data_IF_116583531605
#
_entry.id   IF_116583531605
#
_cell.length_a   1.000
_cell.length_b   1.000
_cell.length_c   1.000
_cell.angle_alpha   90.00
_cell.angle_beta   90.00
_cell.angle_gamma   90.00
#
_symmetry.space_group_name_H-M   'P 1'
#
loop_
_entity.id
_entity.type
_entity.pdbx_description
1 polymer ?
#
# COMPACT_ATOMS: atom_id res chain seq x y z
N UNK A 1 -9.47 -30.15 -19.30
CA UNK A 1 -9.57 -29.43 -17.96
C UNK A 1 -8.46 -28.39 -17.60
N UNK A 2 -8.23 -27.49 -18.10
CA UNK A 2 -7.17 -26.36 -17.46
C UNK A 2 -7.92 -25.42 -16.75
N UNK A 3 -7.83 -25.53 -15.25
CA UNK A 3 -7.72 -24.34 -14.60
C UNK A 3 -6.91 -23.34 -14.87
N UNK A 4 -7.15 -22.23 -15.69
CA UNK A 4 -6.42 -21.00 -15.74
C UNK A 4 -6.88 -20.44 -14.14
N UNK A 5 -6.03 -20.37 -13.57
CA UNK A 5 -6.14 -19.42 -12.55
C UNK A 5 -5.60 -18.21 -13.19
N UNK A 6 -6.19 -17.12 -13.80
CA UNK A 6 -6.44 -16.02 -14.11
C UNK A 6 -5.90 -15.11 -13.09
N UNK A 7 -4.54 -14.53 -12.75
CA UNK A 7 -4.93 -13.71 -11.49
C UNK A 7 -5.78 -12.29 -11.42
N UNK A 8 -6.57 -12.65 -10.76
CA UNK A 8 -7.82 -11.66 -10.56
C UNK A 8 -7.08 -11.04 -9.74
N UNK A 9 -7.53 -9.28 -11.22
CA UNK A 9 -6.59 -8.47 -10.19
C UNK A 9 -7.60 -8.10 -8.40
N UNK A 10 -6.78 -7.52 -7.33
CA UNK A 10 -6.94 -7.55 -6.79
C UNK A 10 -7.70 -6.39 -6.69
N UNK A 11 -8.66 -6.75 -5.69
CA UNK A 11 -8.98 -4.80 -6.01
C UNK A 11 -8.14 -3.75 -5.49
N UNK A 12 -8.22 -2.35 -6.03
CA UNK A 12 -7.19 -1.96 -6.11
C UNK A 12 -7.65 -0.68 -5.16
N UNK A 13 -6.62 -0.41 -4.25
CA UNK A 13 -6.89 0.47 -3.12
C UNK A 13 -7.17 1.90 -3.91
N UNK A 14 -8.22 2.35 -3.50
CA UNK A 14 -9.09 3.27 -3.98
C UNK A 14 -8.05 5.05 -2.96
N UNK A 15 -7.72 5.66 -3.89
CA UNK A 15 -7.34 7.13 -3.59
C UNK A 15 -7.72 7.34 -1.94
N UNK A 16 -7.05 7.71 -0.97
CA UNK A 16 -7.68 8.00 0.06
C UNK A 16 -7.49 6.92 1.30
N UNK A 17 -6.67 5.91 0.42
CA UNK A 17 -6.99 4.49 1.52
C UNK A 17 -5.51 4.38 2.62
N UNK A 18 -6.09 4.40 3.50
CA UNK A 18 -5.19 4.53 4.09
C UNK A 18 -4.24 2.88 4.27
N UNK A 19 -2.73 3.00 4.33
CA UNK A 19 -2.01 1.91 4.09
C UNK A 19 -0.89 1.53 4.53
N UNK A 20 0.01 0.88 4.37
CA UNK A 20 1.27 0.19 5.08
C UNK A 20 2.19 0.16 3.68
N UNK A 21 3.49 0.97 3.60
CA UNK A 21 4.40 0.65 2.31
C UNK A 21 5.68 -0.36 2.79
N UNK A 22 5.70 -0.94 2.38
CA UNK A 22 7.10 -1.78 2.73
C UNK A 22 8.24 -1.35 2.39
N UNK A 23 9.39 -1.13 3.41
CA UNK A 23 10.91 -0.01 3.18
C UNK A 23 11.60 -1.62 2.59
N UNK A 24 12.48 -1.02 1.19
CA UNK A 24 13.74 -2.02 0.73
C UNK A 24 14.58 -2.59 1.56
N UNK A 25 15.14 -1.61 2.85
CA UNK A 25 16.15 -2.25 3.84
C UNK A 25 15.75 -2.97 4.57
N UNK A 26 14.40 -2.91 5.66
CA UNK A 26 14.48 -4.20 6.68
C UNK A 26 13.34 -5.02 6.13
N UNK A 27 12.60 -5.46 5.07
CA UNK A 27 11.71 -5.49 4.16
C UNK A 27 10.34 -5.64 5.23
N UNK A 28 10.59 -4.56 6.06
CA UNK A 28 9.27 -4.07 6.75
C UNK A 28 7.92 -3.24 6.79
N UNK A 29 6.74 -3.46 6.86
CA UNK A 29 5.63 -2.20 6.59
C UNK A 29 6.01 -1.39 7.66
N UNK A 30 5.62 -0.32 7.15
CA UNK A 30 5.55 0.87 7.78
C UNK A 30 4.16 1.67 7.23
N UNK A 31 3.36 2.21 8.83
CA UNK A 31 2.05 2.68 8.50
C UNK A 31 2.39 4.51 8.30
N UNK A 32 1.45 4.98 8.26
CA UNK A 32 1.21 6.33 8.01
C UNK A 32 0.93 7.02 6.75
N UNK A 33 0.71 6.21 5.56
CA UNK A 33 0.91 6.77 4.14
C UNK A 33 -1.35 6.06 4.31
N UNK A 34 -0.67 7.06 3.09
CA UNK A 34 -2.52 6.58 2.24
C UNK A 34 -2.28 6.80 0.61
N UNK A 35 -3.00 6.34 -0.02
CA UNK A 35 -3.08 6.15 -1.32
C UNK A 35 -3.36 7.60 -2.12
N UNK A 36 -2.95 7.92 -2.41
CA UNK A 36 -2.87 9.30 -3.51
C UNK A 36 -3.32 9.76 -4.38
N UNK A 37 -2.78 8.12 -5.56
CA UNK A 37 -3.05 7.99 -6.71
C UNK A 37 -2.81 6.36 -7.05
N UNK A 38 -3.74 5.89 -7.84
CA UNK A 38 -3.33 4.75 -8.49
C UNK A 38 -2.66 4.65 -10.11
N UNK A 39 -2.03 4.67 -10.04
CA UNK A 39 -1.27 3.74 -11.23
C UNK A 39 -1.15 2.57 -12.40
N UNK A 40 -0.47 2.46 -13.45
CA UNK A 40 -0.53 0.86 -13.58
C UNK A 40 0.80 0.32 -13.13
N UNK A 41 1.86 0.96 -13.11
CA UNK A 41 2.70 0.49 -12.47
C UNK A 41 2.76 0.05 -11.04
N UNK A 42 1.34 0.43 -10.09
CA UNK A 42 1.51 0.60 -8.81
C UNK A 42 0.81 1.71 -7.87
N UNK A 43 1.11 1.65 -7.02
CA UNK A 43 1.05 3.02 -6.07
C UNK A 43 1.55 4.46 -5.70
N UNK A 44 1.05 5.84 -6.05
CA UNK A 44 1.59 6.80 -5.50
C UNK A 44 1.01 7.07 -4.10
N UNK A 45 1.57 7.07 -3.14
CA UNK A 45 1.17 7.46 -1.66
C UNK A 45 1.56 8.74 -1.13
N UNK A 46 0.54 8.89 -0.22
CA UNK A 46 1.47 10.69 0.69
C UNK A 46 1.02 10.33 1.83
N UNK A 47 2.31 10.54 2.70
CA UNK A 47 2.94 10.47 3.99
C UNK A 47 1.90 10.88 4.28
N UNK A 48 1.13 11.17 5.83
CA UNK A 48 0.14 11.49 6.54
C UNK A 48 0.90 12.63 7.29
N UNK A 49 1.78 12.11 7.93
CA UNK A 49 2.42 13.18 9.04
C UNK A 49 2.82 14.55 8.61
N UNK A 50 3.06 14.79 7.23
CA UNK A 50 3.53 16.04 6.88
C UNK A 50 2.82 16.22 5.53
N UNK A 51 1.88 15.66 4.61
CA UNK A 51 0.87 15.58 3.72
C UNK A 51 2.03 15.83 2.39
N UNK A 52 2.86 15.34 2.57
CA UNK A 52 3.80 14.75 1.39
C UNK A 52 3.56 13.64 0.32
N UNK A 53 3.38 14.14 -0.68
CA UNK A 53 3.35 13.35 -1.58
C UNK A 53 4.67 12.38 -2.31
N UNK A 54 5.08 11.38 -1.72
CA UNK A 54 6.21 10.63 -2.36
C UNK A 54 6.72 10.77 -3.59
N UNK A 55 7.83 10.80 -4.07
CA UNK A 55 7.97 10.67 -5.79
C UNK A 55 8.22 9.61 -5.87
N UNK A 56 7.94 8.75 -5.36
CA UNK A 56 8.56 6.97 -5.72
C UNK A 56 6.86 6.20 -5.93
N UNK A 57 6.91 5.84 -6.56
CA UNK A 57 5.68 4.61 -6.95
C UNK A 57 6.31 3.07 -6.22
N UNK A 58 5.37 2.90 -5.34
CA UNK A 58 5.06 1.09 -4.62
C UNK A 58 4.23 0.31 -5.63
N UNK A 59 5.25 -0.78 -5.94
CA UNK A 59 4.55 -1.78 -6.41
C UNK A 59 3.47 -2.20 -5.60
N UNK A 60 2.32 -3.02 -6.35
CA UNK A 60 1.05 -3.31 -5.62
C UNK A 60 1.58 -4.59 -4.62
N UNK A 61 2.62 -5.56 -4.87
CA UNK A 61 3.05 -6.06 -3.61
C UNK A 61 4.08 -5.25 -2.04
N UNK A 62 4.33 -4.08 -2.46
CA UNK A 62 5.05 -3.33 -1.52
C UNK A 62 4.13 -2.17 -1.20
N UNK A 63 2.49 -2.49 -0.99
CA UNK A 63 1.60 -2.10 -0.73
C UNK A 63 0.51 -2.69 -0.52
N UNK A 64 -0.23 -2.27 1.24
CA UNK A 64 -1.20 -3.31 1.52
C UNK A 64 -1.82 -2.41 2.10
N UNK A 65 -3.30 -2.31 2.70
CA UNK A 65 -4.14 -2.04 3.78
C UNK A 65 -3.81 -1.69 4.53
N UNK A 66 -3.69 -0.39 5.84
CA UNK A 66 -3.17 -0.35 6.47
C UNK A 66 -4.40 -1.44 7.80
N UNK A 67 -3.52 -2.55 8.18
CA UNK A 67 -4.37 -3.18 9.23
C UNK A 67 -4.36 -2.20 10.35
N UNK A 68 -5.82 -2.05 11.19
CA UNK A 68 -5.67 -1.57 12.28
C UNK A 68 -5.57 -2.54 13.12
N UNK A 69 -4.24 -2.40 13.65
CA UNK A 69 -3.94 -3.16 15.19
C UNK A 69 -4.27 -1.93 16.08
N UNK A 70 -5.17 -2.70 16.97
CA UNK A 70 -5.51 -2.50 17.58
C UNK A 70 -5.07 -2.79 19.34
N UNK A 71 -3.59 -2.59 18.75
CA UNK A 71 -2.84 -2.93 19.71
C UNK A 71 -1.60 -2.26 20.08
N UNK A 72 -1.31 -1.42 20.90
CA UNK A 72 0.11 -1.26 21.79
C UNK A 72 0.16 -0.02 22.76
N UNK A 73 -1.00 -0.85 23.92
CA UNK A 73 -0.72 -0.35 25.02
C UNK A 73 0.13 -0.87 25.50
N UNK A 74 1.46 -0.23 25.99
CA UNK A 74 2.04 -0.49 27.29
C UNK A 74 3.08 0.37 27.24
#
# INVERSE_FOLDING_TARGET
MSNSTSPQPRPALEPGTKVEVRTGFDRTWVNGYEIHAVTQDGYSVKRRSDDEILPAVFAHDDVRRERRNSMWWY
#
